data_IF_790017270744
#
_entry.id   IF_790017270744
#
_cell.length_a   1.000
_cell.length_b   1.000
_cell.length_c   1.000
_cell.angle_alpha   90.00
_cell.angle_beta   90.00
_cell.angle_gamma   90.00
#
_symmetry.space_group_name_H-M   'P 1'
#
loop_
_entity.id
_entity.type
_entity.pdbx_description
1 polymer ?
#
# COMPACT_ATOMS: atom_id res chain seq x y z
N UNK A 1 -17.37 -0.72 -6.10
CA UNK A 1 -18.05 0.29 -5.44
C UNK A 1 -17.83 0.83 -4.27
N UNK A 2 -16.78 1.80 -4.62
CA UNK A 2 -16.30 3.02 -3.67
C UNK A 2 -17.07 2.92 -2.45
N UNK A 3 -17.84 3.81 -2.21
CA UNK A 3 -19.34 4.16 -1.38
C UNK A 3 -19.57 2.82 -0.37
N UNK A 4 -19.87 1.69 -1.12
CA UNK A 4 -19.62 0.86 -0.58
C UNK A 4 -19.19 -0.03 0.45
N UNK A 5 -18.23 0.28 -0.29
CA UNK A 5 -16.47 -0.45 0.69
C UNK A 5 -16.24 0.27 1.88
N UNK A 6 -16.61 1.76 1.78
CA UNK A 6 -16.21 2.62 2.60
C UNK A 6 -16.93 2.56 3.68
N UNK A 7 -18.00 1.83 3.38
CA UNK A 7 -19.21 1.84 4.72
C UNK A 7 -18.97 0.50 4.97
N UNK A 8 -19.10 -0.45 4.63
CA UNK A 8 -18.39 -1.74 5.19
C UNK A 8 -16.95 -1.29 6.24
N UNK A 9 -16.44 -1.29 5.93
CA UNK A 9 -14.87 -0.97 6.77
C UNK A 9 -14.96 -0.18 7.63
N UNK A 10 -15.45 0.89 7.36
CA UNK A 10 -16.40 2.12 8.41
C UNK A 10 -17.11 1.37 9.37
N UNK A 11 -18.33 1.02 9.09
CA UNK A 11 -19.94 1.09 9.87
C UNK A 11 -19.69 -0.68 10.39
N UNK A 12 -19.51 -1.84 9.75
CA UNK A 12 -18.59 -2.75 10.44
C UNK A 12 -17.80 -2.66 10.81
N UNK A 13 -16.82 -2.66 10.03
CA UNK A 13 -15.34 -2.92 11.47
C UNK A 13 -14.64 -2.16 12.12
N UNK A 14 -15.40 -1.06 11.73
CA UNK A 14 -15.13 0.13 12.92
C UNK A 14 -13.63 1.16 12.68
N UNK A 15 -13.17 1.10 11.46
CA UNK A 15 -12.56 1.72 10.65
C UNK A 15 -12.78 3.13 10.08
N UNK A 16 -12.08 4.10 10.22
CA UNK A 16 -11.90 5.56 10.28
C UNK A 16 -11.20 6.20 8.83
N UNK A 17 -11.86 6.75 8.01
CA UNK A 17 -11.49 7.68 7.15
C UNK A 17 -10.55 8.40 7.37
N UNK A 18 -9.00 8.33 6.97
CA UNK A 18 -7.97 9.25 7.36
C UNK A 18 -7.67 10.10 6.39
N UNK A 19 -7.74 9.68 4.90
CA UNK A 19 -7.52 10.32 3.82
C UNK A 19 -8.43 9.84 2.67
N UNK A 20 -8.37 11.30 1.35
CA UNK A 20 -9.19 10.69 0.50
C UNK A 20 -8.60 11.36 -0.40
N UNK A 21 -7.71 10.14 -1.78
CA UNK A 21 -7.37 10.75 -2.55
C UNK A 21 -7.97 11.04 -4.49
N UNK A 22 -8.15 12.14 -5.08
CA UNK A 22 -9.05 11.79 -6.09
C UNK A 22 -8.20 12.20 -7.23
N UNK A 23 -8.15 11.05 -7.59
CA UNK A 23 -7.34 10.64 -9.26
C UNK A 23 -8.28 10.89 -10.63
N UNK A 24 -7.40 10.98 -11.67
CA UNK A 24 -8.19 11.04 -12.78
C UNK A 24 -7.94 9.39 -13.26
N UNK A 25 -9.28 9.34 -13.27
CA UNK A 25 -9.60 7.52 -13.45
C UNK A 25 -9.94 7.02 -12.45
N UNK A 26 -9.94 7.50 -11.33
CA UNK A 26 -10.18 6.66 -9.56
C UNK A 26 -10.66 7.67 -8.65
N UNK A 27 -10.08 6.85 -7.00
CA UNK A 27 -10.05 7.42 -6.26
C UNK A 27 -9.39 6.42 -5.19
N UNK A 28 -8.57 7.09 -4.15
CA UNK A 28 -8.04 6.15 -3.30
C UNK A 28 -8.31 6.66 -1.90
N UNK A 29 -9.05 6.15 -1.25
CA UNK A 29 -9.26 5.79 0.76
C UNK A 29 -8.06 5.48 1.11
N UNK A 30 -7.68 6.33 2.30
CA UNK A 30 -6.76 5.76 3.34
C UNK A 30 -7.91 5.61 4.52
N UNK A 31 -7.60 4.28 5.10
CA UNK A 31 -8.52 3.53 6.29
C UNK A 31 -7.46 3.46 7.65
N UNK A 32 -7.81 3.82 8.74
CA UNK A 32 -7.33 3.64 9.84
C UNK A 32 -8.06 3.26 11.42
N UNK A 33 -7.28 2.72 12.16
CA UNK A 33 -8.05 1.94 13.55
C UNK A 33 -7.36 3.04 14.65
N UNK A 34 -6.15 3.92 14.46
CA UNK A 34 -5.35 4.73 15.56
C UNK A 34 -4.09 3.72 15.43
N UNK A 35 -4.10 2.25 14.82
CA UNK A 35 -2.99 2.08 14.88
C UNK A 35 -2.05 1.81 13.87
N UNK A 36 -1.42 1.00 13.58
CA UNK A 36 -0.18 1.32 12.33
C UNK A 36 -0.89 0.34 11.17
N UNK A 37 -1.51 -0.40 11.45
CA UNK A 37 -2.42 -1.32 10.11
C UNK A 37 -3.51 -0.13 10.12
N UNK A 38 -3.62 -0.46 8.32
CA UNK A 38 -4.58 0.51 8.08
C UNK A 38 -5.02 -0.12 6.57
N UNK A 39 -5.85 0.07 5.83
CA UNK A 39 -6.77 -0.22 4.33
C UNK A 39 -6.53 0.88 3.78
N UNK A 40 -5.82 0.62 2.41
CA UNK A 40 -6.40 1.33 1.66
C UNK A 40 -7.15 1.18 0.30
N UNK A 41 -7.95 1.46 0.09
CA UNK A 41 -9.54 0.81 -0.88
C UNK A 41 -8.75 1.94 -2.50
N UNK A 42 -8.84 0.83 -3.62
CA UNK A 42 -8.03 1.79 -4.57
C UNK A 42 -9.56 1.70 -5.57
N UNK A 43 -9.62 2.46 -6.42
CA UNK A 43 -11.40 2.47 -7.08
C UNK A 43 -9.82 2.69 -8.45
N UNK A 44 -10.27 2.01 -9.33
CA UNK A 44 -9.77 2.09 -10.77
C UNK A 44 -10.32 1.32 -12.07
N UNK A 45 -10.54 1.76 -12.73
CA UNK A 45 -11.63 0.77 -13.62
C UNK A 45 -10.94 0.00 -14.20
N UNK A 46 -9.34 -0.16 -14.49
CA UNK A 46 -8.36 -0.91 -15.42
C UNK A 46 -8.36 -2.12 -14.04
N UNK A 47 -8.36 -1.96 -12.60
CA UNK A 47 -8.10 -3.44 -11.96
C UNK A 47 -9.02 -4.13 -11.99
N UNK A 48 -8.94 -5.38 -11.81
CA UNK A 48 -10.00 -6.03 -11.12
C UNK A 48 -10.37 -6.08 -9.89
N UNK A 49 -11.61 -5.93 -9.32
CA UNK A 49 -12.30 -6.11 -7.98
C UNK A 49 -11.22 -7.16 -7.48
N UNK A 50 -11.07 -6.55 -6.16
CA UNK A 50 -10.41 -7.93 -4.78
C UNK A 50 -8.94 -7.00 -4.39
N UNK A 51 -8.72 -8.18 -4.10
CA UNK A 51 -7.24 -7.81 -3.46
C UNK A 51 -5.75 -7.76 -4.42
N UNK A 52 -5.13 -6.54 -4.41
CA UNK A 52 -4.12 -5.97 -4.86
C UNK A 52 -2.67 -5.96 -4.63
N UNK A 53 -2.70 -5.51 -3.26
CA UNK A 53 -1.61 -5.85 -2.74
C UNK A 53 -1.27 -5.29 -0.71
N UNK A 54 -0.05 -5.81 -0.17
CA UNK A 54 0.18 -5.75 1.01
C UNK A 54 1.24 -4.53 1.33
N UNK A 55 0.88 -3.58 1.98
CA UNK A 55 1.79 -2.32 2.36
C UNK A 55 2.61 -2.27 3.42
N UNK A 56 3.67 -2.31 3.58
CA UNK A 56 4.87 -2.41 4.72
C UNK A 56 5.56 -1.15 5.12
N UNK A 57 5.73 -0.09 5.52
CA UNK A 57 6.15 0.50 5.83
C UNK A 57 7.94 -0.13 6.88
N UNK A 58 8.64 0.94 6.00
CA UNK A 58 10.33 0.28 6.76
C UNK A 58 11.21 1.16 6.58
N UNK A 59 11.86 1.16 8.09
CA UNK A 59 12.93 2.45 7.95
C UNK A 59 14.32 2.14 6.91
N UNK A 60 14.89 1.59 6.39
CA UNK A 60 15.50 1.40 5.28
C UNK A 60 15.15 0.48 4.44
N UNK A 61 14.62 1.09 2.96
CA UNK A 61 14.38 0.15 2.12
C UNK A 61 15.58 -0.37 1.06
N UNK A 62 16.60 0.13 1.77
CA UNK A 62 17.59 -0.39 0.58
C UNK A 62 18.45 -1.83 1.26
N UNK A 63 18.18 -1.40 2.78
CA UNK A 63 18.54 -2.75 3.66
C UNK A 63 17.97 -3.55 3.77
N UNK A 64 16.21 -3.40 3.51
CA UNK A 64 15.66 -4.30 3.24
C UNK A 64 15.50 -5.01 1.76
N UNK A 65 15.86 -4.49 0.88
CA UNK A 65 15.81 -5.11 -0.54
C UNK A 65 16.95 -6.07 -0.75
N UNK A 66 18.18 -5.04 0.08
CA UNK A 66 19.44 -6.56 -0.20
C UNK A 66 18.89 -8.02 0.71
N UNK A 67 18.03 -8.10 1.92
CA UNK A 67 17.56 -8.48 2.38
C UNK A 67 17.01 -9.81 1.62
N UNK A 68 15.84 -8.98 0.39
CA UNK A 68 15.05 -9.78 -0.01
C UNK A 68 16.33 -10.68 -0.95
N UNK A 69 17.22 -9.73 -1.73
CA UNK A 69 18.06 -10.71 -2.51
C UNK A 69 18.76 -11.88 -1.98
N UNK A 70 19.28 -11.54 -0.90
CA UNK A 70 19.72 -12.92 0.00
C UNK A 70 18.76 -13.69 0.13
N UNK A 71 17.35 -13.50 0.32
CA UNK A 71 16.67 -15.00 0.24
C UNK A 71 15.93 -15.04 -0.92
N UNK A 72 16.31 -14.63 -2.32
CA UNK A 72 16.04 -15.08 -3.43
C UNK A 72 14.39 -14.81 -3.68
N UNK A 73 14.26 -13.23 -2.84
CA UNK A 73 12.88 -12.88 -3.15
C UNK A 73 12.70 -12.05 -4.55
N UNK A 74 12.11 -12.48 -5.49
CA UNK A 74 11.63 -11.65 -6.80
C UNK A 74 11.09 -10.04 -6.21
N UNK A 75 12.46 -9.50 -7.21
CA UNK A 75 12.02 -8.25 -7.24
C UNK A 75 11.34 -6.89 -8.41
N UNK A 76 10.54 -6.69 -8.07
CA UNK A 76 9.08 -6.57 -9.51
C UNK A 76 9.99 -5.17 -9.50
N UNK A 77 10.09 -4.17 -8.65
CA UNK A 77 10.60 -2.40 -8.75
C UNK A 77 11.41 -2.13 -7.79
N UNK A 78 13.01 -1.97 -8.37
CA UNK A 78 13.95 -1.32 -7.36
C UNK A 78 13.51 -0.28 -6.64
N UNK A 79 13.67 0.46 -5.54
CA UNK A 79 13.88 1.53 -4.77
C UNK A 79 13.30 2.82 -5.65
N UNK A 80 11.91 3.17 -5.30
CA UNK A 80 11.76 4.60 -6.83
C UNK A 80 11.61 5.73 -5.67
N UNK A 81 11.63 6.65 -6.44
CA UNK A 81 11.54 8.36 -5.28
C UNK A 81 9.87 8.20 -6.08
N UNK A 82 8.94 8.79 -4.81
CA UNK A 82 7.81 9.31 -4.96
C UNK A 82 7.82 10.37 -4.01
N UNK A 83 6.31 11.03 -4.08
CA UNK A 83 6.37 12.40 -3.20
C UNK A 83 6.51 12.01 -1.78
N UNK A 84 6.28 11.11 -1.18
CA UNK A 84 6.16 10.96 0.44
C UNK A 84 7.48 10.09 0.61
N UNK A 85 8.37 9.44 0.12
CA UNK A 85 9.74 8.79 0.10
C UNK A 85 10.29 8.08 -1.18
N UNK A 86 10.44 6.83 -0.75
CA UNK A 86 10.83 6.22 -1.47
C UNK A 86 9.64 4.96 -1.77
N UNK A 87 10.20 3.79 -2.38
CA UNK A 87 8.70 2.95 -2.73
C UNK A 87 9.27 1.74 -3.92
N UNK A 88 9.10 0.58 -3.46
CA UNK A 88 9.42 -0.50 -3.94
C UNK A 88 8.98 -1.72 -4.15
N UNK A 89 8.67 -2.66 -4.69
CA UNK A 89 7.74 -3.67 -4.75
C UNK A 89 8.55 -4.98 -5.52
N UNK A 90 7.99 -5.92 -4.24
CA UNK A 90 7.95 -7.74 -4.36
C UNK A 90 7.01 -8.20 -4.29
N UNK A 91 7.45 -9.30 -4.70
CA UNK A 91 6.37 -10.12 -4.93
C UNK A 91 6.70 -11.77 -4.37
N UNK A 92 5.92 -12.15 -3.15
CA UNK A 92 5.96 -13.16 -2.64
C UNK A 92 5.90 -14.56 -3.53
N UNK A 93 5.92 -16.24 -2.96
CA UNK A 93 6.02 -17.45 -3.06
C UNK A 93 4.78 -17.26 -4.10
N UNK A 94 3.69 -16.60 -3.22
CA UNK A 94 2.06 -17.05 -4.40
C UNK A 94 2.16 -15.85 -5.56
N UNK A 95 2.73 -15.13 -5.38
CA UNK A 95 2.39 -14.24 -6.72
C UNK A 95 1.76 -12.39 -5.79
N UNK A 96 1.60 -12.56 -4.61
CA UNK A 96 1.07 -11.10 -4.19
C UNK A 96 1.91 -9.91 -4.07
N UNK A 97 1.66 -9.27 -4.46
CA UNK A 97 2.55 -7.95 -4.43
C UNK A 97 2.72 -7.66 -3.20
N UNK A 98 3.82 -7.32 -2.34
CA UNK A 98 4.11 -6.55 -1.39
C UNK A 98 4.47 -4.75 -1.73
N UNK A 99 4.01 -4.03 -1.10
CA UNK A 99 4.67 -2.67 -1.86
C UNK A 99 5.57 -2.11 -0.50
N UNK A 100 6.66 -1.66 -0.71
CA UNK A 100 7.65 -1.63 0.59
C UNK A 100 7.47 0.59 0.40
N UNK A 101 7.50 0.77 1.50
CA UNK A 101 7.34 2.77 1.65
C UNK A 101 8.63 3.05 2.61
N UNK A 102 9.53 3.80 2.32
CA UNK A 102 10.10 4.62 3.49
C UNK A 102 9.91 5.75 3.35
N UNK A 103 9.41 6.31 4.49
CA UNK A 103 8.64 7.48 4.07
C UNK A 103 9.77 8.61 4.54
N UNK A 104 10.11 9.93 4.19
CA UNK A 104 10.69 10.77 4.48
C UNK A 104 10.44 11.26 5.52
N UNK A 105 11.68 11.45 6.30
CA UNK A 105 11.77 12.11 7.60
C UNK A 105 11.29 13.55 7.86
N UNK A 106 10.46 13.61 9.03
CA UNK A 106 9.53 14.67 8.78
C UNK A 106 10.03 15.44 9.84
N UNK A 107 10.26 16.91 9.28
CA UNK A 107 11.05 18.36 10.00
C UNK A 107 10.16 18.92 11.12
#
# INVERSE_FOLDING_TARGET
DMDKSVEFYTKVLGFEVEEVFDLPGGKIVLLGNGNETGFELIQNSTFKTGFYSVGLDVEDIHEELENFRKNNVKIAMEATRISVGMMARVIDPNGVNIVLIQHDEKE
#
